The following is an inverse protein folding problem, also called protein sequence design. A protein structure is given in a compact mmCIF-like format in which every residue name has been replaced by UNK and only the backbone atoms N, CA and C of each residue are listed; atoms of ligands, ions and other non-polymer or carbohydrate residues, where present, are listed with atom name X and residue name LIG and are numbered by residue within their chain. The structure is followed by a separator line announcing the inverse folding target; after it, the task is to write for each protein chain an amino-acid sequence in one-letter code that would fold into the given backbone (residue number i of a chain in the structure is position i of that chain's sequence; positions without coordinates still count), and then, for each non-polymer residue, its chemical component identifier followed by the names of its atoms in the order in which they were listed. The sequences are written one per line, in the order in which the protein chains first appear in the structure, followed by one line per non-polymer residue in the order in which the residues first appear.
data_IF_597819705599
#
_entry.id   IF_597819705599
#
_cell.length_a   1.000
_cell.length_b   1.000
_cell.length_c   1.000
_cell.angle_alpha   90.00
_cell.angle_beta   90.00
_cell.angle_gamma   90.00
#
_symmetry.space_group_name_H-M   'P 1'
#
loop_
_entity.id
_entity.type
_entity.pdbx_description
1 polymer ?
#
# COMPACT_ATOMS: atom_id res chain seq x y z
N UNK A 1 8.36 -16.12 2.60
CA UNK A 1 9.37 -15.46 1.73
C UNK A 1 10.37 -15.63 0.90
N UNK A 2 10.56 -15.10 0.09
CA UNK A 2 11.87 -15.51 -0.77
C UNK A 2 12.25 -13.57 -1.18
N UNK A 3 14.02 -14.00 -1.14
CA UNK A 3 14.75 -13.07 -1.62
C UNK A 3 14.28 -12.31 -3.06
N UNK A 4 13.31 -11.42 -3.53
CA UNK A 4 13.44 -11.41 -4.77
C UNK A 4 14.33 -11.13 -5.78
N UNK A 5 15.75 -10.91 -5.43
CA UNK A 5 16.81 -10.15 -6.40
C UNK A 5 17.67 -11.86 -6.99
N UNK A 6 17.44 -13.14 -5.47
CA UNK A 6 17.97 -14.19 -5.72
C UNK A 6 17.56 -15.37 -5.36
N UNK A 7 16.18 -15.21 -5.06
CA UNK A 7 15.47 -16.16 -4.76
C UNK A 7 15.66 -17.34 -3.11
N UNK A 8 17.38 -16.54 -2.57
CA UNK A 8 17.10 -17.36 -1.20
C UNK A 8 16.49 -17.53 0.01
N UNK A 9 16.07 -17.89 0.94
CA UNK A 9 15.03 -18.05 2.13
C UNK A 9 15.55 -17.12 2.90
N UNK A 10 17.34 -17.41 3.29
CA UNK A 10 17.57 -16.14 3.98
C UNK A 10 17.75 -14.91 4.17
N UNK A 11 16.47 -14.32 4.65
CA UNK A 11 15.85 -13.16 4.86
C UNK A 11 15.99 -12.78 6.68
N UNK A 12 16.17 -11.82 6.61
CA UNK A 12 16.09 -11.10 8.45
C UNK A 12 15.12 -9.90 8.36
N UNK A 13 14.08 -9.96 8.70
CA UNK A 13 12.89 -8.76 8.97
C UNK A 13 13.15 -7.71 10.23
N UNK A 14 13.50 -6.77 9.34
CA UNK A 14 13.35 -5.58 10.20
C UNK A 14 12.57 -4.30 9.62
N UNK A 15 12.73 -3.04 10.27
CA UNK A 15 11.49 -1.56 10.12
C UNK A 15 12.67 -0.78 9.74
N UNK A 16 12.17 0.05 8.88
CA UNK A 16 13.30 1.54 8.41
C UNK A 16 12.98 2.40 9.36
N UNK A 17 14.18 3.10 9.73
CA UNK A 17 13.81 4.34 10.40
C UNK A 17 13.99 5.13 9.74
N UNK A 18 13.23 6.45 10.04
CA UNK A 18 12.85 7.76 9.48
C UNK A 18 12.64 9.02 10.67
N UNK A 19 13.37 9.63 10.73
CA UNK A 19 14.38 10.54 12.04
C UNK A 19 13.38 11.94 11.61
N UNK A 20 12.46 12.21 12.40
CA UNK A 20 12.99 13.12 13.82
C UNK A 20 11.86 12.73 14.94
N UNK A 21 10.77 12.18 14.50
CA UNK A 21 9.78 12.37 16.07
C UNK A 21 9.02 10.68 15.76
N UNK A 22 8.54 9.38 15.37
CA UNK A 22 8.61 8.34 15.78
C UNK A 22 9.47 6.97 14.74
N UNK A 23 10.23 7.40 14.37
CA UNK A 23 11.53 6.42 14.38
C UNK A 23 11.35 5.41 13.05
N UNK A 24 9.90 5.34 12.56
CA UNK A 24 9.15 4.02 11.49
C UNK A 24 8.93 4.90 10.48
N UNK A 25 9.39 4.17 9.46
CA UNK A 25 9.36 4.77 7.94
C UNK A 25 7.60 4.38 8.06
N UNK A 26 6.66 5.26 7.38
CA UNK A 26 5.05 5.12 7.56
C UNK A 26 4.64 5.20 5.99
N UNK A 27 3.30 4.04 5.44
CA UNK A 27 3.33 4.59 4.28
C UNK A 27 1.53 4.89 4.41
N UNK A 28 1.46 6.10 3.24
CA UNK A 28 0.40 6.85 3.65
C UNK A 28 -0.34 6.47 1.95
N UNK A 29 -1.48 5.92 2.34
CA UNK A 29 -2.73 6.22 0.92
C UNK A 29 -3.07 7.53 0.41
N UNK A 30 -3.42 8.05 -0.65
CA UNK A 30 -3.48 8.83 -1.17
C UNK A 30 -4.82 9.33 -0.99
N UNK A 31 -5.74 8.60 -0.90
CA UNK A 31 -7.11 8.07 -0.91
C UNK A 31 -7.25 8.82 0.64
N UNK A 32 -6.36 8.65 1.95
CA UNK A 32 -6.33 9.27 3.18
C UNK A 32 -6.38 10.56 3.03
N UNK A 33 -7.51 11.42 3.69
CA UNK A 33 -7.22 12.36 4.10
C UNK A 33 -6.25 12.84 4.77
N UNK A 34 -5.64 14.48 4.59
CA UNK A 34 -4.75 14.51 5.70
C UNK A 34 -5.10 14.49 7.18
N UNK A 35 -6.31 15.30 7.26
CA UNK A 35 -6.69 15.39 8.38
C UNK A 35 -7.07 13.84 8.99
N UNK A 36 -7.48 12.91 8.71
CA UNK A 36 -7.57 11.58 8.80
C UNK A 36 -5.45 10.68 9.30
N UNK A 37 -4.85 11.04 8.54
CA UNK A 37 -3.56 10.95 8.09
C UNK A 37 -3.02 11.25 10.11
N UNK A 38 -3.27 12.63 9.63
CA UNK A 38 -2.59 13.52 11.50
C UNK A 38 -2.97 12.57 12.42
N UNK A 39 -4.60 11.99 12.29
CA UNK A 39 -4.51 11.06 13.83
C UNK A 39 -4.15 9.43 13.75
N UNK A 40 -3.09 9.59 12.55
CA UNK A 40 -2.84 7.83 12.42
C UNK A 40 -3.36 6.73 11.71
N UNK A 41 -4.83 7.19 11.30
CA UNK A 41 -5.85 6.82 10.65
C UNK A 41 -5.18 6.41 8.85
N UNK A 42 -5.47 5.39 8.97
CA UNK A 42 -5.49 4.77 7.38
C UNK A 42 -3.38 5.06 7.23
N UNK A 43 -3.00 5.01 7.82
CA UNK A 43 -1.13 4.72 7.67
C UNK A 43 -0.91 3.27 8.21
N UNK A 44 0.28 2.87 7.42
CA UNK A 44 0.63 1.44 7.47
C UNK A 44 1.92 1.30 7.94
N UNK A 45 2.96 0.58 8.55
CA UNK A 45 4.37 0.36 8.64
C UNK A 45 4.80 -0.13 7.60
N UNK A 46 5.30 0.23 7.12
CA UNK A 46 6.93 -0.14 5.94
C UNK A 46 8.14 -1.65 6.77
N UNK A 47 7.60 -2.26 6.25
CA UNK A 47 8.66 -3.61 6.77
C UNK A 47 9.86 -3.85 6.04
N UNK A 48 10.89 -4.29 6.48
CA UNK A 48 12.06 -4.40 5.88
C UNK A 48 12.54 -5.87 5.82
N UNK A 49 13.41 -5.78 4.64
CA UNK A 49 14.38 -7.48 4.54
C UNK A 49 15.25 -7.61 4.02
N UNK A 50 16.42 -7.64 5.17
CA UNK A 50 17.43 -7.98 4.32
C UNK A 50 18.08 -9.03 4.01
N UNK A 51 18.70 -9.65 2.95
CA UNK A 51 18.33 -10.74 2.42
C UNK A 51 20.35 -11.33 2.68
N UNK A 52 20.44 -12.13 3.61
CA UNK A 52 22.39 -12.22 4.11
C UNK A 52 23.00 -12.70 2.94
N UNK A 53 22.25 -13.76 2.10
CA UNK A 53 23.00 -13.86 0.53
C UNK A 53 23.50 -13.35 -0.65
N UNK A 54 22.87 -12.41 -0.86
CA UNK A 54 22.87 -11.75 -1.78
C UNK A 54 23.02 -9.65 -0.97
N UNK A 55 22.95 -9.46 -0.02
CA UNK A 55 22.70 -8.23 0.45
C UNK A 55 21.77 -6.82 0.22
N UNK A 56 20.64 -7.83 -0.87
CA UNK A 56 19.58 -6.98 -0.79
C UNK A 56 18.88 -7.12 0.14
N UNK A 57 17.72 -5.85 0.20
CA UNK A 57 17.11 -4.85 0.85
C UNK A 57 15.61 -4.90 -0.10
N UNK A 58 14.57 -5.58 0.55
CA UNK A 58 13.26 -5.13 0.09
C UNK A 58 12.38 -4.72 0.88
N UNK A 59 11.52 -4.03 0.60
CA UNK A 59 10.53 -3.24 1.08
C UNK A 59 9.18 -4.28 1.30
N UNK A 60 8.23 -4.02 2.44
CA UNK A 60 6.75 -4.72 1.77
C UNK A 60 5.79 -4.11 2.66
N UNK A 61 5.04 -3.92 2.05
CA UNK A 61 3.67 -3.01 2.95
C UNK A 61 2.52 -4.40 3.00
N UNK A 62 1.53 -4.50 4.02
CA UNK A 62 0.15 -5.32 4.29
C UNK A 62 -0.26 -4.23 3.79
N UNK A 63 -1.37 -5.04 2.89
CA UNK A 63 -2.55 -4.53 1.89
C UNK A 63 -3.42 -5.43 2.54
N UNK A 64 -4.88 -4.49 3.10
CA UNK A 64 -5.97 -5.29 3.93
C UNK A 64 -6.78 -6.10 2.39
N UNK A 65 -7.87 -6.61 2.95
CA UNK A 65 -8.84 -7.47 2.04
C UNK A 65 -9.59 -6.00 1.31
N UNK A 66 -9.81 -4.84 1.65
CA UNK A 66 -11.09 -4.13 1.09
C UNK A 66 -9.93 -3.12 -0.33
N UNK A 67 -8.65 -3.01 0.14
CA UNK A 67 -7.39 -2.78 -1.01
C UNK A 67 -7.41 -3.93 -1.91
N UNK A 68 -7.99 -5.25 -1.75
CA UNK A 68 -7.36 -6.25 -2.51
C UNK A 68 -9.47 -6.08 -3.71
N UNK A 69 -10.00 -5.70 -2.65
CA UNK A 69 -11.43 -5.78 -3.22
C UNK A 69 -11.50 -4.30 -4.60
N UNK A 70 -10.55 -3.46 -4.10
CA UNK A 70 -10.61 -2.46 -5.05
C UNK A 70 -9.89 -2.79 -6.32
N UNK A 71 -8.32 -3.13 -5.82
CA UNK A 71 -7.36 -3.84 -7.17
C UNK A 71 -8.46 -4.84 -8.07
N UNK A 72 -9.17 -5.29 -7.31
CA UNK A 72 -9.85 -5.89 -8.27
C UNK A 72 -11.16 -5.93 -9.27
N UNK A 73 -11.52 -4.56 -8.99
CA UNK A 73 -12.43 -3.28 -9.47
C UNK A 73 -11.76 -2.95 -10.91
N UNK A 74 -10.40 -2.80 -10.73
CA UNK A 74 -9.57 -2.24 -11.70
C UNK A 74 -9.10 -3.56 -12.88
N UNK A 75 -9.17 -4.73 -12.33
CA UNK A 75 -8.65 -5.59 -12.90
C UNK A 75 -9.86 -6.70 -13.42
N UNK A 76 -11.15 -5.92 -13.13
CA UNK A 76 -12.30 -6.56 -14.15
C UNK A 76 -12.29 -6.10 -15.46
N UNK A 77 -13.46 -6.48 -15.83
CA UNK A 77 -14.00 -5.63 -16.89
C UNK A 77 -14.62 -4.30 -16.76
N UNK A 78 -13.46 -3.23 -17.18
CA UNK A 78 -13.90 -2.22 -17.23
C UNK A 78 -15.22 -2.01 -18.22
N UNK A 79 -16.00 -1.09 -16.97
CA UNK A 79 -17.20 -0.69 -17.88
C UNK A 79 -17.28 0.00 -19.10
N UNK A 80 -17.97 -0.45 -20.14
CA UNK A 80 -17.58 0.56 -21.63
C UNK A 80 -17.98 2.10 -21.58
N UNK A 81 -16.99 2.52 -22.10
CA UNK A 81 -17.24 4.64 -22.44
C UNK A 81 -18.81 4.71 -22.14
N UNK A 82 -19.50 4.07 -22.82
CA UNK A 82 -21.15 4.29 -22.67
C UNK A 82 -21.34 4.06 -21.85
N UNK A 83 -21.40 3.54 -21.19
CA UNK A 83 -22.03 2.99 -19.80
C UNK A 83 -21.77 4.16 -19.08
N UNK A 84 -20.56 4.75 -18.75
CA UNK A 84 -20.20 5.69 -17.97
C UNK A 84 -20.45 6.91 -18.22
N UNK A 85 -21.13 7.85 -19.11
CA UNK A 85 -21.48 8.58 -19.50
C UNK A 85 -23.55 8.50 -19.47
N UNK A 86 -23.75 7.36 -19.48
CA UNK A 86 -25.33 7.34 -18.83
C UNK A 86 -25.85 7.31 -17.36
N UNK A 87 -24.62 7.26 -16.65
CA UNK A 87 -24.58 7.14 -15.03
C UNK A 87 -25.12 8.70 -14.72
N UNK A 88 -26.33 9.35 -14.35
CA UNK A 88 -26.42 10.61 -13.95
C UNK A 88 -25.49 10.92 -12.44
N UNK A 89 -25.19 11.90 -12.60
CA UNK A 89 -24.38 12.39 -11.56
C UNK A 89 -25.52 12.14 -10.39
N UNK A 90 -24.86 11.19 -9.00
CA UNK A 90 -25.91 11.43 -8.18
C UNK A 90 -25.54 12.94 -7.48
N UNK A 91 -26.21 13.72 -6.86
CA UNK A 91 -26.27 15.05 -6.44
C UNK A 91 -25.37 14.53 -4.99
N UNK A 92 -24.39 14.93 -4.79
CA UNK A 92 -23.42 15.09 -3.39
C UNK A 92 -24.67 15.86 -2.50
N UNK A 93 -25.45 15.31 -1.68
CA UNK A 93 -26.01 16.71 -0.69
C UNK A 93 -24.81 16.70 0.42
N UNK A 94 -24.27 18.21 0.61
CA UNK A 94 -23.84 18.27 1.81
C UNK A 94 -24.19 17.92 3.08
#
# INVERSE_FOLDING_TARGET
MKCVACGSTALVKGTLLDSVANKTAIFKPDEVSMWKSMFGVGTREVRAYACIHCQHLQLAVDFSEDDMKRYQQFEGEQPSVLDRINVEPKELKD
#
